data_IF_192272743181
#
_entry.id   IF_192272743181
#
_cell.length_a   1.000
_cell.length_b   1.000
_cell.length_c   1.000
_cell.angle_alpha   90.00
_cell.angle_beta   90.00
_cell.angle_gamma   90.00
#
_symmetry.space_group_name_H-M   'P 1'
#
loop_
_entity.id
_entity.type
_entity.pdbx_description
1 polymer ?
#
# COMPACT_ATOMS: atom_id res chain seq x y z
N UNK A 1 -14.50 -6.01 1.96
CA UNK A 1 -14.33 -7.14 1.69
C UNK A 1 -13.60 -6.58 0.26
N UNK A 2 -12.45 -7.83 -0.07
CA UNK A 2 -11.79 -7.80 -1.63
C UNK A 2 -13.29 -8.66 -1.97
N UNK A 3 -13.75 -8.00 -2.99
CA UNK A 3 -14.98 -8.97 -3.98
C UNK A 3 -13.92 -9.56 -4.78
N UNK A 4 -12.62 -9.82 -4.65
CA UNK A 4 -11.72 -10.68 -6.36
C UNK A 4 -11.48 -12.05 -5.35
N UNK A 5 -10.95 -11.68 -3.61
CA UNK A 5 -10.61 -12.86 -3.25
C UNK A 5 -10.97 -13.12 -1.50
N UNK A 6 -10.93 -14.14 -0.97
CA UNK A 6 -11.16 -14.56 0.72
C UNK A 6 -10.19 -14.18 1.04
N UNK A 7 -10.13 -12.76 2.06
CA UNK A 7 -9.10 -12.26 2.60
C UNK A 7 -9.18 -13.07 4.09
N UNK A 8 -8.10 -13.66 3.72
CA UNK A 8 -7.30 -14.55 5.10
C UNK A 8 -6.95 -13.45 6.03
N UNK A 9 -7.23 -14.35 7.08
CA UNK A 9 -6.66 -13.18 8.47
C UNK A 9 -5.32 -14.46 8.93
N UNK A 10 -4.41 -13.91 9.06
CA UNK A 10 -3.26 -14.87 9.47
C UNK A 10 -2.60 -13.40 10.18
N UNK A 11 -2.37 -13.91 11.80
CA UNK A 11 -1.41 -13.19 13.29
C UNK A 11 -2.09 -11.59 13.18
N UNK A 12 -3.54 -11.43 13.08
CA UNK A 12 -3.92 -10.14 13.35
C UNK A 12 -3.96 -9.39 11.35
N UNK A 13 -3.12 -9.68 10.57
CA UNK A 13 -2.76 -9.52 9.41
C UNK A 13 -3.81 -10.15 8.35
N UNK A 14 -4.71 -8.89 7.16
CA UNK A 14 -5.20 -9.45 6.45
C UNK A 14 -4.49 -9.30 5.54
N UNK A 15 -4.60 -11.10 4.29
CA UNK A 15 -3.78 -10.97 3.34
C UNK A 15 -4.72 -11.65 2.06
N UNK A 16 -4.99 -10.74 1.33
CA UNK A 16 -5.37 -11.30 -0.26
C UNK A 16 -4.41 -12.10 -0.36
N UNK A 17 -5.51 -12.82 -1.50
CA UNK A 17 -4.67 -13.88 -2.50
C UNK A 17 -3.48 -13.54 -3.37
N UNK A 18 -2.39 -14.01 -3.60
CA UNK A 18 -1.69 -13.37 -4.56
C UNK A 18 -2.20 -13.09 -6.23
N UNK A 19 -2.34 -12.09 -6.74
CA UNK A 19 -3.41 -11.56 -7.69
C UNK A 19 -4.55 -10.67 -7.20
N UNK A 20 -5.26 -11.08 -6.04
CA UNK A 20 -5.96 -9.55 -5.72
C UNK A 20 -5.48 -8.03 -5.90
N UNK A 21 -6.47 -7.25 -6.39
CA UNK A 21 -6.13 -6.36 -7.06
C UNK A 21 -6.05 -5.44 -5.56
N UNK A 22 -6.00 -5.91 -4.44
CA UNK A 22 -5.82 -5.08 -3.48
C UNK A 22 -4.89 -5.56 -2.67
N UNK A 23 -4.29 -6.84 -3.21
CA UNK A 23 -2.79 -7.46 -2.58
C UNK A 23 -2.20 -6.18 -2.05
N UNK A 24 -1.88 -5.25 -2.54
CA UNK A 24 -1.12 -3.69 -2.27
C UNK A 24 -1.75 -3.32 -0.94
N UNK A 25 -2.72 -3.39 -0.21
CA UNK A 25 -3.15 -3.15 1.06
C UNK A 25 -2.19 -4.20 2.19
N UNK A 26 -1.83 -5.48 2.13
CA UNK A 26 -1.39 -6.78 2.76
C UNK A 26 -0.27 -6.12 3.15
N UNK A 27 0.68 -5.44 2.90
CA UNK A 27 2.34 -5.41 2.97
C UNK A 27 2.52 -3.98 3.05
N UNK A 28 3.77 -3.44 3.69
CA UNK A 28 3.95 -2.04 3.73
C UNK A 28 5.19 -1.67 2.44
N UNK A 29 4.68 -0.53 1.79
CA UNK A 29 5.69 -0.56 0.63
C UNK A 29 6.85 0.15 1.11
N UNK A 30 8.00 0.43 0.17
CA UNK A 30 9.20 1.43 1.19
C UNK A 30 8.90 2.87 0.14
N UNK A 31 8.90 3.94 1.22
CA UNK A 31 8.58 5.53 0.62
C UNK A 31 10.25 5.24 -0.59
N UNK A 32 9.41 5.65 -2.04
CA UNK A 32 10.57 6.22 -3.06
C UNK A 32 11.57 7.48 -2.70
N UNK A 33 11.17 8.23 -1.39
CA UNK A 33 11.89 9.55 -1.16
C UNK A 33 13.03 9.58 0.09
N UNK A 34 12.12 8.84 1.09
CA UNK A 34 12.89 9.00 2.21
C UNK A 34 13.58 6.97 2.97
N UNK A 35 13.29 6.47 1.74
CA UNK A 35 13.69 4.87 2.21
C UNK A 35 12.54 3.77 3.62
N UNK A 36 11.44 5.31 4.05
CA UNK A 36 10.94 4.79 5.34
C UNK A 36 9.57 4.21 4.59
N UNK A 37 9.18 2.73 5.49
CA UNK A 37 8.53 1.60 5.28
C UNK A 37 7.03 2.21 5.66
N UNK A 38 6.01 1.90 4.93
CA UNK A 38 4.15 2.75 4.94
C UNK A 38 3.79 1.91 4.63
N UNK A 39 1.81 1.69 5.11
CA UNK A 39 0.68 1.53 4.50
C UNK A 39 0.46 2.20 3.21
N UNK A 40 0.27 1.56 2.39
CA UNK A 40 -0.43 2.38 1.03
C UNK A 40 -1.88 2.58 1.54
N UNK A 41 -2.58 3.72 1.32
CA UNK A 41 -3.33 4.43 1.51
C UNK A 41 -4.34 3.81 0.26
N UNK A 42 -3.71 4.30 -0.61
CA UNK A 42 -4.47 4.34 -2.66
C UNK A 42 -3.67 3.57 -3.14
N UNK A 43 -4.32 2.54 -4.13
CA UNK A 43 -3.39 2.34 -5.11
C UNK A 43 -2.58 2.78 -5.83
N UNK A 44 -1.14 2.61 -6.26
CA UNK A 44 0.24 3.47 -6.73
C UNK A 44 0.65 4.98 -5.88
N UNK A 45 -0.03 4.88 -4.48
CA UNK A 45 0.89 5.29 -3.55
C UNK A 45 2.34 5.09 -3.26
N UNK A 46 3.52 5.85 -3.47
CA UNK A 46 4.87 6.08 -3.80
C UNK A 46 5.57 6.48 -2.60
N UNK A 47 4.78 7.31 -1.61
CA UNK A 47 5.35 8.28 -0.50
C UNK A 47 4.12 7.97 0.23
N UNK A 48 5.48 7.93 1.48
CA UNK A 48 4.83 7.64 2.95
C UNK A 48 3.47 9.19 3.44
N UNK A 49 3.83 10.22 2.88
CA UNK A 49 3.03 11.30 3.59
C UNK A 49 2.93 12.86 2.19
N UNK A 50 1.60 13.54 2.59
CA UNK A 50 1.86 14.18 1.91
C UNK A 50 3.33 15.55 1.79
N UNK A 51 4.04 15.50 3.05
CA UNK A 51 5.09 16.31 2.62
C UNK A 51 6.50 15.35 2.65
N UNK A 52 6.05 14.18 2.50
CA UNK A 52 7.46 13.27 1.74
C UNK A 52 7.33 13.07 0.12
N UNK A 53 6.04 14.11 -0.44
CA UNK A 53 6.42 14.22 -1.89
C UNK A 53 5.33 15.07 -2.18
N UNK A 54 4.95 16.56 -1.24
CA UNK A 54 4.75 17.50 -2.37
C UNK A 54 4.83 18.07 -4.06
N UNK A 55 6.13 17.62 -3.56
CA UNK A 55 6.96 18.16 -4.56
C UNK A 55 6.74 17.38 -6.20
N UNK A 56 6.27 16.29 -6.63
CA UNK A 56 6.11 15.76 -8.07
C UNK A 56 4.89 16.26 -8.50
N UNK A 57 3.93 17.20 -8.02
CA UNK A 57 2.81 17.81 -8.56
C UNK A 57 3.18 19.37 -9.11
N UNK A 58 4.32 19.64 -9.64
CA UNK A 58 4.83 20.56 -10.41
C UNK A 58 5.89 20.37 -11.48
N UNK A 59 5.68 19.13 -12.40
CA UNK A 59 6.11 19.02 -13.66
C UNK A 59 4.89 18.46 -14.38
#
# INVERSE_FOLDING_TARGET
MCDSCEVLNINGRNCHEIGCPDVWLDYPIECAWCDRKFMPEFKGQKCCDNDCHCLYASY
#
